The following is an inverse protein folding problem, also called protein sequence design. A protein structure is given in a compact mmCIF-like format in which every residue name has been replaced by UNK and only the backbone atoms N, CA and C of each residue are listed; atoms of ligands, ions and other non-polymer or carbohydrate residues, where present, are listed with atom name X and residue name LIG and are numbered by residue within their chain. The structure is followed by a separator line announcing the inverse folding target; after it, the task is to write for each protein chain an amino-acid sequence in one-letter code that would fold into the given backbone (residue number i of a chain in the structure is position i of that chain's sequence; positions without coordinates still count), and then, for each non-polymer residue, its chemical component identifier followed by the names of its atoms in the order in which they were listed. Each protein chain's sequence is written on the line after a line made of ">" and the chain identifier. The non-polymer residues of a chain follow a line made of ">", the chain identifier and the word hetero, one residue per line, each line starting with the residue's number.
data_IF_853736979633
#
_entry.id   IF_853736979633
#
_cell.length_a   1.000
_cell.length_b   1.000
_cell.length_c   1.000
_cell.angle_alpha   90.00
_cell.angle_beta   90.00
_cell.angle_gamma   90.00
#
_symmetry.space_group_name_H-M   'P 1'
#
loop_
_entity.id
_entity.type
_entity.pdbx_description
1 polymer ?
#
# COMPACT_ATOMS: atom_id res chain seq x y z
N UNK A 1 3.47 19.04 -9.76
CA UNK A 1 3.69 18.75 -7.91
C UNK A 1 2.37 18.36 -7.55
N UNK A 2 2.25 19.59 -6.65
CA UNK A 2 0.66 19.49 -5.64
C UNK A 2 -0.54 18.61 -5.92
N UNK A 3 -1.43 18.89 -6.97
CA UNK A 3 -2.46 18.56 -7.42
C UNK A 3 -2.27 17.19 -8.13
N UNK A 4 -1.02 16.82 -8.54
CA UNK A 4 -0.47 15.27 -8.87
C UNK A 4 -0.24 14.20 -7.66
N UNK A 5 0.38 14.64 -6.67
CA UNK A 5 0.34 14.02 -5.14
C UNK A 5 -0.75 14.19 -4.65
N UNK A 6 -1.67 15.32 -4.65
CA UNK A 6 -3.07 14.56 -3.64
C UNK A 6 -3.72 13.88 -4.76
N UNK A 7 -3.78 14.10 -6.44
CA UNK A 7 -4.22 12.86 -7.30
C UNK A 7 -4.16 11.69 -7.24
N UNK A 8 -2.82 11.33 -6.83
CA UNK A 8 -2.32 9.97 -7.04
C UNK A 8 -2.56 9.30 -5.20
N UNK A 9 -2.11 10.25 -4.10
CA UNK A 9 -2.38 9.72 -2.90
C UNK A 9 -4.01 9.31 -2.82
N UNK A 10 -4.96 10.07 -3.08
CA UNK A 10 -6.48 9.52 -3.34
C UNK A 10 -6.42 8.71 -3.63
N UNK A 11 -5.98 8.52 -4.56
CA UNK A 11 -6.38 7.45 -5.72
C UNK A 11 -6.21 5.85 -5.43
N UNK A 12 -4.63 6.03 -4.69
CA UNK A 12 -4.05 5.55 -3.98
C UNK A 12 -4.63 4.27 -2.48
N UNK A 13 -5.09 5.26 -2.14
CA UNK A 13 -6.30 4.98 -0.69
C UNK A 13 -7.48 4.45 -1.35
N UNK A 14 -7.79 4.58 -2.33
CA UNK A 14 -9.20 4.44 -2.88
C UNK A 14 -8.82 2.80 -3.39
N UNK A 15 -7.86 2.42 -3.99
CA UNK A 15 -7.51 1.01 -4.53
C UNK A 15 -7.23 0.20 -2.98
N UNK A 16 -6.99 0.65 -1.85
CA UNK A 16 -6.88 -0.12 -0.78
C UNK A 16 -8.06 -0.01 -0.28
N UNK A 17 -8.64 0.83 0.02
CA UNK A 17 -10.34 0.66 0.52
C UNK A 17 -11.12 -0.19 -0.27
N UNK A 18 -11.10 -0.21 -1.58
CA UNK A 18 -11.58 -1.67 -2.57
C UNK A 18 -10.99 -2.69 -2.41
N UNK A 19 -10.15 -2.74 -1.91
CA UNK A 19 -9.37 -3.98 -1.76
C UNK A 19 -9.91 -4.46 0.01
N UNK A 20 -9.91 -3.64 0.53
CA UNK A 20 -10.49 -3.90 2.24
C UNK A 20 -11.40 -3.93 2.42
N UNK A 21 -12.36 -3.67 1.56
CA UNK A 21 -13.67 -3.82 1.43
C UNK A 21 -14.31 -5.01 0.82
N UNK A 22 -13.33 -6.06 -0.11
CA UNK A 22 -13.10 -7.43 -0.77
C UNK A 22 -13.26 -7.88 0.46
N UNK A 23 -12.15 -7.45 1.17
CA UNK A 23 -11.65 -8.47 2.30
C UNK A 23 -12.27 -8.34 3.38
N UNK A 24 -13.10 -7.14 3.57
CA UNK A 24 -14.46 -7.36 4.74
C UNK A 24 -15.75 -8.22 4.14
N UNK A 25 -15.70 -7.90 3.28
CA UNK A 25 -17.23 -9.42 2.85
C UNK A 25 -16.63 -10.65 3.12
N UNK A 26 -15.64 -10.74 3.06
CA UNK A 26 -15.07 -12.94 2.65
C UNK A 26 -14.50 -12.84 3.70
N UNK A 27 -13.79 -12.61 5.02
CA UNK A 27 -12.72 -12.35 6.31
C UNK A 27 -14.24 -12.02 7.23
N UNK A 28 -13.70 -12.52 8.49
CA UNK A 28 -14.38 -12.11 9.74
C UNK A 28 -14.14 -10.85 10.24
N UNK A 29 -12.77 -10.60 9.74
CA UNK A 29 -12.67 -8.86 10.59
C UNK A 29 -13.52 -7.59 9.87
N UNK A 30 -14.27 -8.05 8.68
CA UNK A 30 -15.21 -7.22 8.14
C UNK A 30 -15.63 -5.44 8.71
N UNK A 31 -15.84 -5.64 9.78
CA UNK A 31 -16.14 -4.44 10.85
C UNK A 31 -14.79 -3.75 11.27
N UNK A 32 -13.29 -4.13 11.43
CA UNK A 32 -12.42 -3.80 11.45
C UNK A 32 -11.79 -3.10 10.23
N UNK A 33 -11.99 -3.77 9.56
CA UNK A 33 -11.44 -3.58 8.09
C UNK A 33 -12.11 -2.64 7.29
N UNK A 34 -13.25 -2.04 7.24
CA UNK A 34 -14.19 -0.81 6.41
C UNK A 34 -13.67 0.62 7.84
N UNK A 35 -13.44 0.13 8.46
CA UNK A 35 -12.71 1.27 9.61
C UNK A 35 -11.30 1.65 9.30
N UNK A 36 -10.85 0.97 9.43
CA UNK A 36 -9.36 0.84 8.86
C UNK A 36 -9.12 2.02 7.55
N UNK A 37 -9.76 1.35 6.54
CA UNK A 37 -10.05 1.95 5.16
C UNK A 37 -10.25 3.43 5.57
N UNK A 38 -11.07 4.06 6.19
CA UNK A 38 -11.64 5.61 6.12
C UNK A 38 -9.85 5.67 7.00
N UNK A 39 -9.48 5.48 7.53
CA UNK A 39 -8.09 6.35 8.04
C UNK A 39 -6.82 5.85 6.94
N UNK A 40 -7.12 5.19 6.57
CA UNK A 40 -5.67 4.45 6.15
C UNK A 40 -4.91 5.33 5.22
N UNK A 41 -3.42 5.85 5.72
CA UNK A 41 -3.12 6.80 5.22
C UNK A 41 -3.34 8.13 5.39
N UNK A 42 -4.32 8.39 6.30
CA UNK A 42 -4.28 10.11 6.44
C UNK A 42 -3.37 10.44 7.14
N UNK A 43 -2.19 10.01 7.62
CA UNK A 43 -1.00 11.19 8.08
C UNK A 43 -0.15 11.61 6.49
N UNK A 44 -0.46 10.97 5.28
CA UNK A 44 -0.03 11.72 4.50
C UNK A 44 0.03 13.33 3.78
N UNK A 45 -1.28 13.48 4.74
CA UNK A 45 -1.91 14.62 4.48
C UNK A 45 -1.94 15.72 5.71
N UNK A 46 -0.85 15.05 6.52
CA UNK A 46 -0.25 16.12 7.97
C UNK A 46 0.99 16.83 7.77
N UNK A 47 1.52 17.67 8.78
CA UNK A 47 2.23 18.52 8.55
C UNK A 47 3.90 17.81 8.60
N UNK A 48 3.49 16.57 8.52
CA UNK A 48 4.93 15.71 9.19
C UNK A 48 5.47 15.26 7.65
N UNK A 49 4.51 15.05 6.89
CA UNK A 49 4.66 14.08 5.74
C UNK A 49 4.12 14.75 4.32
N UNK A 50 3.35 15.70 4.65
CA UNK A 50 2.50 16.21 2.91
C UNK A 50 3.38 17.11 2.52
N UNK A 51 5.22 17.72 2.52
CA UNK A 51 5.69 18.70 1.92
C UNK A 51 6.35 17.49 1.54
N UNK A 52 7.31 16.91 2.00
CA UNK A 52 8.23 15.65 2.04
C UNK A 52 7.54 14.97 0.99
N UNK A 53 6.64 14.31 0.61
CA UNK A 53 5.94 13.38 0.45
C UNK A 53 5.23 13.96 -1.44
N UNK A 54 4.80 15.48 -1.41
CA UNK A 54 4.46 15.94 -2.41
C UNK A 54 6.27 16.15 -3.54
N UNK A 55 7.34 16.47 -2.92
CA UNK A 55 8.74 16.00 -3.17
C UNK A 55 9.25 14.60 -3.76
N UNK A 56 8.52 13.89 -3.04
CA UNK A 56 9.19 12.22 -3.34
C UNK A 56 8.54 11.85 -5.07
N UNK A 57 7.32 12.09 -4.37
CA UNK A 57 6.26 11.81 -5.46
C UNK A 57 6.47 12.99 -6.99
N UNK A 58 6.95 13.75 -6.77
CA UNK A 58 7.35 14.21 -8.03
C UNK A 58 8.23 13.62 -8.65
N UNK A 59 9.59 13.42 -7.74
CA UNK A 59 10.96 12.75 -8.01
C UNK A 59 10.37 11.37 -8.59
N UNK A 60 9.64 10.87 -8.31
CA UNK A 60 9.16 9.23 -8.78
C UNK A 60 8.56 9.60 -10.21
N UNK A 61 7.92 10.40 -10.31
CA UNK A 61 7.06 11.16 -11.38
C UNK A 61 8.28 11.59 -12.77
N UNK A 62 9.38 12.61 -12.26
CA UNK A 62 9.95 12.66 -13.22
C UNK A 62 10.46 11.29 -13.49
N UNK A 63 11.16 10.67 -12.78
CA UNK A 63 12.02 9.28 -12.98
C UNK A 63 11.45 8.70 -14.12
N UNK A 64 10.16 8.25 -13.81
CA UNK A 64 9.44 7.70 -14.85
C UNK A 64 9.34 8.18 -16.11
N UNK A 65 9.03 9.30 -16.64
CA UNK A 65 9.19 10.01 -17.66
C UNK A 65 10.71 10.35 -18.24
N UNK A 66 11.66 9.84 -17.93
CA UNK A 66 13.25 9.70 -18.30
C UNK A 66 13.75 11.33 -18.04
N UNK A 67 12.74 12.28 -17.07
CA UNK A 67 13.48 13.29 -16.88
C UNK A 67 14.28 13.91 -15.35
N UNK A 68 15.24 14.37 -15.73
CA UNK A 68 16.25 14.81 -15.14
C UNK A 68 15.47 15.47 -13.82
N UNK A 69 15.88 15.17 -12.25
CA UNK A 69 15.07 15.73 -11.67
C UNK A 69 15.93 16.00 -9.97
N UNK A 70 16.04 16.91 -9.54
CA UNK A 70 16.90 16.98 -7.74
C UNK A 70 15.96 17.61 -7.23
N UNK A 71 16.03 17.26 -6.06
CA UNK A 71 15.89 17.89 -4.49
C UNK A 71 16.37 19.00 -4.49
N UNK A 72 15.70 20.24 -4.04
CA UNK A 72 16.36 21.48 -3.18
C UNK A 72 17.39 20.65 -2.03
N UNK A 73 17.62 21.42 -1.42
CA UNK A 73 18.83 21.26 -0.31
C UNK A 73 17.93 21.00 1.26
N UNK A 74 18.40 19.74 1.51
CA UNK A 74 17.67 19.11 2.60
C UNK A 74 16.47 19.01 2.35
N UNK A 75 15.71 18.87 1.27
CA UNK A 75 14.47 18.10 1.17
C UNK A 75 14.89 16.24 1.07
N UNK A 76 15.96 15.72 0.70
CA UNK A 76 16.28 14.28 1.17
C UNK A 76 16.52 13.89 2.27
N UNK A 77 16.70 14.62 3.37
CA UNK A 77 16.63 14.75 4.39
C UNK A 77 15.19 14.23 5.44
N UNK A 78 14.21 15.57 4.83
CA UNK A 78 12.72 15.81 5.09
C UNK A 78 12.40 14.20 4.83
N UNK A 79 12.39 14.04 3.63
CA UNK A 79 11.73 12.50 3.04
C UNK A 79 12.41 11.49 3.82
N UNK A 80 13.10 11.42 4.47
CA UNK A 80 13.67 10.09 5.12
C UNK A 80 12.68 9.99 6.37
N UNK A 81 12.80 11.16 6.97
CA UNK A 81 12.05 11.54 8.23
C UNK A 81 10.74 11.39 7.65
N UNK A 82 9.66 12.03 6.80
CA UNK A 82 8.50 11.53 6.81
C UNK A 82 8.34 9.74 5.94
N UNK A 83 9.32 9.10 5.47
CA UNK A 83 9.48 8.22 5.56
C UNK A 83 9.58 7.20 6.59
N UNK A 84 9.79 7.47 7.75
CA UNK A 84 10.10 7.01 9.13
C UNK A 84 8.59 7.19 9.92
N UNK A 85 8.48 8.76 9.92
CA UNK A 85 6.96 8.72 10.46
C UNK A 85 5.62 8.16 10.14
N UNK A 86 5.80 8.06 8.63
CA UNK A 86 4.62 7.12 8.19
C UNK A 86 4.90 5.93 8.79
N UNK A 87 5.83 5.11 8.02
CA UNK A 87 6.17 3.44 8.84
C UNK A 87 5.85 3.38 10.30
N UNK A 88 6.02 4.96 11.11
CA UNK A 88 6.20 4.70 12.99
C UNK A 88 4.82 4.74 12.97
N UNK A 89 3.94 5.11 12.24
CA UNK A 89 2.44 5.38 12.76
C UNK A 89 1.24 5.17 12.48
N UNK A 90 1.65 4.02 11.63
CA UNK A 90 0.70 3.62 10.27
C UNK A 90 0.70 2.20 11.21
N UNK A 91 -0.21 1.16 11.32
CA UNK A 91 -0.16 -0.33 12.42
C UNK A 91 0.10 -1.27 10.77
N UNK A 92 -0.14 -0.77 9.90
CA UNK A 92 0.05 -1.77 8.66
C UNK A 92 1.51 -2.27 8.19
N UNK A 93 2.17 -0.83 8.10
CA UNK A 93 3.45 -1.33 8.03
C UNK A 93 4.51 -2.25 9.15
N UNK A 94 5.34 -3.31 8.68
CA UNK A 94 5.70 -3.74 10.39
C UNK A 94 6.79 -2.94 10.93
N UNK A 95 7.07 -2.12 10.48
CA UNK A 95 7.77 -1.19 11.75
C UNK A 95 7.29 0.22 12.43
N UNK A 96 6.18 -0.21 12.31
CA UNK A 96 5.42 0.40 13.91
C UNK A 96 5.41 -0.78 14.88
N UNK A 97 5.55 -1.71 14.48
CA UNK A 97 5.39 -3.05 15.76
C UNK A 97 6.96 -3.41 16.01
N UNK A 98 7.14 -3.20 17.58
CA UNK A 98 8.81 -4.00 17.86
C UNK A 98 9.30 -5.53 17.05
N UNK A 99 7.96 -6.04 17.08
CA UNK A 99 8.44 -6.87 15.86
C UNK A 99 7.19 -7.21 14.70
N UNK A 100 7.80 -7.93 13.94
CA UNK A 100 6.75 -8.02 12.36
C UNK A 100 5.56 -8.92 13.09
N UNK A 101 6.22 -9.78 13.93
CA UNK A 101 5.45 -10.88 14.65
C UNK A 101 4.15 -10.34 15.66
N UNK A 102 3.98 -9.38 16.07
CA UNK A 102 3.38 -8.81 17.08
C UNK A 102 1.99 -7.61 15.89
N UNK A 103 2.07 -7.93 14.63
CA UNK A 103 1.37 -7.51 13.45
C UNK A 103 -0.24 -8.56 13.69
N UNK A 104 -1.28 -7.77 14.22
CA UNK A 104 -2.43 -8.86 13.96
C UNK A 104 -2.73 -8.70 12.74
N UNK A 105 -3.88 -10.01 12.46
CA UNK A 105 -4.51 -10.22 11.42
C UNK A 105 -5.18 -9.30 10.88
N UNK A 106 -5.48 -8.07 11.39
CA UNK A 106 -6.10 -6.91 10.36
C UNK A 106 -5.31 -6.47 9.96
N UNK A 107 -3.92 -5.88 11.16
CA UNK A 107 -2.68 -5.25 10.03
C UNK A 107 -2.20 -5.71 9.27
N UNK A 108 -1.99 -7.24 9.08
CA UNK A 108 -1.33 -8.19 7.69
C UNK A 108 -2.53 -7.76 6.76
N UNK A 109 -4.09 -7.88 6.75
CA UNK A 109 -4.62 -7.95 5.79
C UNK A 109 -4.37 -6.36 4.97
N UNK A 110 -4.29 -5.33 6.02
CA UNK A 110 -4.26 -4.25 5.55
C UNK A 110 -2.85 -3.85 4.80
N UNK A 111 -1.93 -4.46 5.10
CA UNK A 111 -0.26 -4.76 4.49
C UNK A 111 -0.30 -5.30 2.93
N UNK A 112 -1.36 -6.35 2.98
CA UNK A 112 -1.67 -7.17 1.89
C UNK A 112 -2.63 -6.04 0.74
N UNK A 113 -3.28 -5.37 1.49
CA UNK A 113 -4.09 -4.66 0.48
C UNK A 113 -3.23 -3.34 -0.11
N UNK A 114 -2.44 -2.87 1.10
CA UNK A 114 -1.94 -1.59 0.51
C UNK A 114 -1.15 -2.22 -0.62
N UNK A 115 -0.07 -3.21 -0.43
CA UNK A 115 0.85 -4.04 -1.72
C UNK A 115 0.32 -4.20 -2.93
N UNK A 116 -1.29 -5.10 -2.80
CA UNK A 116 -1.93 -5.15 -3.94
C UNK A 116 -2.01 -3.46 -4.74
N UNK A 117 -3.05 -2.77 -3.82
CA UNK A 117 -2.84 -1.46 -4.24
C UNK A 117 -1.66 -0.38 -4.91
N UNK A 118 -0.30 -1.01 -5.06
CA UNK A 118 0.64 -0.41 -5.47
C UNK A 118 1.01 -1.15 -6.76
N UNK A 119 0.78 -2.62 -6.46
CA UNK A 119 0.95 -3.71 -8.07
C UNK A 119 0.09 -2.99 -8.96
N UNK A 120 -1.30 -3.19 -8.46
CA UNK A 120 -2.36 -2.08 -9.72
C UNK A 120 -1.85 -0.84 -10.14
N UNK A 121 -1.84 -0.17 -9.20
CA UNK A 121 -1.35 1.18 -9.83
C UNK A 121 0.18 1.35 -10.44
N UNK A 122 0.87 0.13 -10.78
CA UNK A 122 2.28 0.11 -11.73
C UNK A 122 1.66 -0.79 -13.10
N UNK A 123 0.30 -1.67 -12.53
CA UNK A 123 0.67 -2.34 -13.72
C UNK A 123 1.24 -3.74 -13.66
N UNK A 124 1.47 -4.10 -12.60
CA UNK A 124 2.86 -5.47 -12.04
C UNK A 124 2.04 -6.62 -11.58
N UNK A 125 2.41 -7.43 -11.71
CA UNK A 125 2.27 -8.93 -11.87
C UNK A 125 0.83 -9.12 -12.00
N UNK A 126 0.31 -8.43 -12.45
CA UNK A 126 -1.44 -8.64 -13.15
C UNK A 126 -1.74 -7.96 -11.77
N UNK A 127 -1.56 -6.85 -10.65
CA UNK A 127 -2.06 -6.40 -9.41
C UNK A 127 -2.38 -7.26 -8.78
N UNK A 128 -1.29 -8.58 -8.49
CA UNK A 128 -1.34 -9.23 -7.45
C UNK A 128 -0.57 -8.67 -6.41
N UNK A 129 -0.16 -8.43 -5.38
CA UNK A 129 0.94 -8.33 -4.55
C UNK A 129 2.25 -9.33 -4.19
N UNK A 130 2.03 -10.30 -4.92
CA UNK A 130 2.41 -11.47 -4.84
C UNK A 130 3.97 -11.41 -5.04
N UNK A 131 4.60 -10.79 -6.04
CA UNK A 131 5.63 -10.83 -6.58
C UNK A 131 6.54 -9.79 -5.80
N UNK A 132 5.60 -8.59 -5.05
CA UNK A 132 6.30 -7.81 -3.90
C UNK A 132 6.92 -8.77 -3.02
N UNK A 133 5.47 -9.57 -2.42
CA UNK A 133 5.96 -10.54 -1.50
C UNK A 133 6.71 -11.33 -1.01
N UNK A 134 7.08 -12.01 -2.39
CA UNK A 134 8.52 -12.99 -2.51
C UNK A 134 9.58 -12.24 -2.79
N UNK A 135 9.93 -10.89 -3.02
CA UNK A 135 11.03 -10.15 -2.79
C UNK A 135 10.89 -9.31 -1.61
N UNK A 136 10.56 -9.76 -0.58
CA UNK A 136 10.77 -8.72 0.68
C UNK A 136 10.81 -9.84 1.69
N UNK A 137 9.46 -10.82 1.32
CA UNK A 137 9.45 -11.58 2.67
C UNK A 137 10.54 -12.85 3.21
N UNK A 138 11.29 -12.63 4.25
CA UNK A 138 12.57 -13.45 4.16
C UNK A 138 13.73 -12.72 3.98
N UNK A 139 13.82 -11.64 3.23
CA UNK A 139 15.04 -10.86 2.78
C UNK A 139 15.11 -9.81 3.77
N UNK A 140 14.19 -9.03 3.96
CA UNK A 140 13.94 -7.18 4.52
C UNK A 140 13.18 -7.84 5.65
N UNK A 141 12.06 -8.36 5.63
CA UNK A 141 10.51 -8.55 6.30
C UNK A 141 10.50 -10.12 6.76
N UNK A 142 11.14 -10.22 8.21
CA UNK A 142 11.03 -11.60 8.57
C UNK A 142 10.11 -11.93 9.38
N UNK A 143 8.67 -12.45 9.17
CA UNK A 143 7.56 -13.20 10.02
C UNK A 143 8.05 -14.94 9.97
N UNK A 144 7.41 -14.84 11.34
CA UNK A 144 7.07 -16.45 11.73
C UNK A 144 6.42 -17.08 10.31
N UNK A 145 6.21 -18.30 10.75
CA UNK A 145 5.42 -19.54 9.81
C UNK A 145 4.33 -19.21 9.51
N UNK A 146 3.35 -19.03 11.03
CA UNK A 146 2.23 -18.27 11.28
C UNK A 146 1.72 -16.83 10.03
N UNK A 147 2.54 -16.32 10.48
CA UNK A 147 2.14 -14.85 9.69
C UNK A 147 2.47 -14.85 8.15
N UNK A 148 3.91 -15.24 7.60
CA UNK A 148 3.66 -15.83 6.73
C UNK A 148 3.24 -16.45 5.43
N UNK A 149 2.65 -17.47 6.56
CA UNK A 149 1.41 -18.07 5.78
C UNK A 149 0.56 -17.49 5.65
N UNK A 150 0.08 -16.56 6.36
CA UNK A 150 -1.23 -16.21 6.55
C UNK A 150 -1.03 -14.75 5.38
N UNK A 151 0.34 -14.15 5.39
CA UNK A 151 0.09 -13.50 4.55
C UNK A 151 -0.14 -13.86 3.03
N UNK A 152 0.41 -15.06 3.10
CA UNK A 152 0.31 -15.93 1.24
C UNK A 152 -0.98 -15.67 1.25
N UNK A 153 -1.56 -16.47 1.92
CA UNK A 153 -3.05 -16.96 1.92
C UNK A 153 -3.93 -15.69 1.33
N UNK A 154 -3.55 -14.41 2.53
CA UNK A 154 -4.48 -13.70 2.22
C UNK A 154 -4.17 -12.90 0.43
N UNK A 155 -3.39 -12.99 0.33
CA UNK A 155 -2.85 -12.55 -1.53
C UNK A 155 -3.66 -13.22 -2.38
N UNK A 156 -3.47 -14.77 -2.10
CA UNK A 156 -3.89 -15.33 -2.74
C UNK A 156 -5.93 -15.37 -2.70
N UNK A 157 -6.53 -15.04 -1.59
CA UNK A 157 -7.66 -15.36 -1.03
C UNK A 157 -8.41 -13.65 -2.59
N UNK A 158 -7.50 -12.72 -1.83
CA UNK A 158 -7.57 -11.20 -2.79
C UNK A 158 -7.48 -11.45 -4.23
N UNK A 159 -7.16 -12.17 -4.37
CA UNK A 159 -6.57 -12.49 -6.10
C UNK A 159 -7.80 -12.74 -6.49
N UNK A 160 -8.45 -14.28 -5.90
CA UNK A 160 -9.53 -15.06 -6.52
C UNK A 160 -10.60 -14.19 -6.29
N UNK A 161 -10.93 -13.41 -5.39
CA UNK A 161 -12.08 -12.30 -5.57
C UNK A 161 -11.96 -11.10 -6.68
N UNK A 162 -10.82 -10.65 -6.84
CA UNK A 162 -10.26 -9.79 -7.92
C UNK A 162 -10.92 -10.07 -9.25
N UNK A 163 -10.50 -11.73 -9.36
CA UNK A 163 -11.10 -12.19 -10.74
C UNK A 163 -12.42 -11.83 -10.94
N UNK A 164 -13.22 -11.85 -10.18
CA UNK A 164 -14.81 -12.33 -9.98
C UNK A 164 -15.15 -10.75 -10.49
N UNK A 165 -14.14 -10.06 -10.12
CA UNK A 165 -15.45 -8.30 -10.36
C UNK A 165 -14.81 -7.96 -11.60
N UNK A 166 -13.90 -8.40 -12.56
CA UNK A 166 -14.16 -7.77 -13.84
C UNK A 166 -13.25 -9.02 -14.76
N UNK A 167 -13.66 -9.29 -16.07
CA UNK A 167 -14.05 -8.13 -16.81
C UNK A 167 -15.17 -9.13 -18.02
N UNK A 168 -16.62 -9.01 -17.82
CA UNK A 168 -17.34 -8.85 -19.30
C UNK A 168 -16.91 -7.73 -19.76
N UNK A 169 -15.92 -8.44 -21.44
CA UNK A 169 -16.13 -7.55 -22.44
C UNK A 169 -17.48 -7.56 -22.67
N UNK A 170 -18.41 -6.74 -22.55
CA UNK A 170 -19.70 -6.28 -23.85
C UNK A 170 -18.38 -6.03 -24.85
N UNK A 171 -18.33 -7.14 -25.85
CA UNK A 171 -18.71 -6.83 -27.38
C UNK A 171 -19.63 -6.03 -27.48
N UNK A 172 -19.74 -4.78 -27.69
CA UNK A 172 -20.95 -4.02 -28.74
C UNK A 172 -20.55 -4.46 -29.78
N UNK A 173 -21.89 -4.84 -30.64
CA UNK A 173 -21.99 -5.44 -32.00
C UNK A 173 -21.50 -3.95 -33.11
#
# INVERSE_FOLDING_TARGET
>A
MIEFYERRTIAHIGRVRTCLAVMADITEYGAELLIRGQDHDASKFGPEERIPYIWLTEFHRCRRNGEFFHYPDGVAEQIEEAVRHHMSVNRHHPEYHPDPDDMSDVDLIEMVCDWTAMAQEFDQNGGSARGWADKVIGIRLHFGSRHRQFVYSMIELLDQHFSHFGFTSEKSS
#
